data_IF_012098159025
#
_entry.id   IF_012098159025
#
_cell.length_a   1.000
_cell.length_b   1.000
_cell.length_c   1.000
_cell.angle_alpha   90.00
_cell.angle_beta   90.00
_cell.angle_gamma   90.00
#
_symmetry.space_group_name_H-M   'P 1'
#
loop_
_entity.id
_entity.type
_entity.pdbx_description
1 polymer ?
#
# COMPACT_ATOMS: atom_id res chain seq x y z
N UNK A 1 -19.91 -2.73 11.77
CA UNK A 1 -18.77 -3.15 11.29
C UNK A 1 -18.78 -2.53 9.75
N UNK A 2 -17.92 -1.79 9.46
CA UNK A 2 -18.22 -1.05 8.39
C UNK A 2 -17.62 -1.83 6.96
N UNK A 3 -19.19 -1.62 6.11
CA UNK A 3 -18.16 -2.58 5.01
C UNK A 3 -17.16 -2.33 4.10
N UNK A 4 -16.96 -0.98 4.09
CA UNK A 4 -15.75 -0.60 3.39
C UNK A 4 -14.25 -1.22 3.96
N UNK A 5 -14.17 -1.25 5.58
CA UNK A 5 -13.18 -1.72 6.26
C UNK A 5 -13.29 -3.38 5.77
N UNK A 6 -14.41 -4.33 5.82
CA UNK A 6 -14.14 -5.45 5.46
C UNK A 6 -13.90 -5.42 3.77
N UNK A 7 -14.09 -4.63 3.03
CA UNK A 7 -13.84 -4.73 1.46
C UNK A 7 -12.20 -4.55 1.47
N UNK A 8 -11.38 -3.42 2.23
CA UNK A 8 -9.99 -3.22 2.30
C UNK A 8 -9.07 -4.03 2.78
N UNK A 9 -9.85 -4.93 3.94
CA UNK A 9 -9.40 -6.10 4.53
C UNK A 9 -9.25 -7.25 3.72
N UNK A 10 -10.18 -7.54 2.48
CA UNK A 10 -10.54 -8.61 1.82
C UNK A 10 -9.28 -8.67 0.56
N UNK A 11 -9.32 -7.30 0.06
CA UNK A 11 -8.70 -7.00 -0.74
C UNK A 11 -6.78 -7.04 -0.14
N UNK A 12 -6.67 -6.78 0.87
CA UNK A 12 -5.30 -7.05 1.24
C UNK A 12 -4.85 -8.48 1.61
N UNK A 13 -5.95 -9.26 1.52
CA UNK A 13 -5.44 -11.24 1.64
C UNK A 13 -5.35 -10.76 0.13
N UNK A 14 -5.73 -10.95 -0.56
CA UNK A 14 -5.36 -11.22 -2.33
C UNK A 14 -4.34 -10.25 -2.81
N UNK A 15 -3.45 -9.93 -2.09
CA UNK A 15 -2.58 -8.80 -2.71
C UNK A 15 -1.25 -9.77 -1.56
N UNK A 16 -1.29 -10.92 -1.45
CA UNK A 16 -0.55 -11.16 -0.67
C UNK A 16 -0.29 -12.89 -1.69
N UNK A 17 -0.89 -12.62 -2.23
CA UNK A 17 -1.01 -14.13 -3.06
C UNK A 17 -0.52 -13.98 -4.65
N UNK A 18 0.20 -13.34 -5.38
CA UNK A 18 1.23 -12.89 -6.18
C UNK A 18 2.90 -13.54 -5.46
N UNK A 19 2.58 -15.01 -5.32
CA UNK A 19 4.07 -15.59 -5.49
C UNK A 19 3.85 -16.10 -6.89
N UNK A 20 5.16 -15.56 -7.52
CA UNK A 20 5.04 -15.87 -9.14
C UNK A 20 5.24 -17.71 -8.46
N UNK A 21 4.90 -18.46 -9.66
CA UNK A 21 5.67 -20.04 -9.98
C UNK A 21 6.42 -19.78 -9.91
N UNK A 22 7.77 -20.22 -9.03
CA UNK A 22 8.86 -20.90 -9.22
C UNK A 22 8.50 -22.31 -10.07
N UNK A 23 8.43 -21.52 -11.47
CA UNK A 23 7.90 -23.20 -12.44
C UNK A 23 9.35 -23.35 -13.04
N UNK A 24 10.47 -22.81 -12.33
CA UNK A 24 11.98 -22.96 -12.50
C UNK A 24 11.99 -24.50 -11.63
N UNK A 25 11.86 -25.64 -12.80
CA UNK A 25 12.51 -27.11 -12.36
C UNK A 25 13.85 -26.79 -12.28
N UNK A 26 14.44 -26.96 -11.12
CA UNK A 26 16.20 -26.72 -10.71
C UNK A 26 16.32 -27.31 -12.00
N UNK A 27 17.38 -26.20 -11.91
CA UNK A 27 18.30 -26.41 -13.56
C UNK A 27 19.06 -27.63 -13.83
N UNK A 28 18.82 -28.18 -14.49
CA UNK A 28 19.47 -29.50 -14.93
C UNK A 28 20.65 -29.31 -14.35
N UNK A 29 20.93 -30.47 -13.50
CA UNK A 29 22.30 -30.88 -12.67
C UNK A 29 22.41 -29.99 -11.27
N UNK A 30 21.31 -28.95 -11.05
CA UNK A 30 21.48 -28.77 -9.65
C UNK A 30 21.45 -29.52 -8.46
N UNK A 31 21.28 -30.83 -8.29
CA UNK A 31 21.34 -31.86 -7.91
C UNK A 31 22.66 -32.28 -7.72
N UNK A 32 23.19 -32.55 -8.42
CA UNK A 32 24.75 -33.41 -8.72
C UNK A 32 25.61 -31.45 -8.90
N UNK A 33 25.12 -30.44 -8.67
CA UNK A 33 25.68 -29.24 -8.57
C UNK A 33 26.93 -29.21 -6.98
N UNK A 34 28.50 -29.22 -7.45
CA UNK A 34 29.44 -28.67 -5.95
C UNK A 34 28.58 -27.91 -5.36
N UNK A 35 28.96 -28.27 -4.46
CA UNK A 35 28.58 -27.42 -3.23
C UNK A 35 29.28 -26.74 -3.32
N UNK A 36 29.09 -25.11 -2.98
CA UNK A 36 29.25 -23.94 -3.02
C UNK A 36 30.46 -23.86 -2.22
N UNK A 37 31.66 -23.39 -2.14
CA UNK A 37 32.65 -23.21 -1.21
C UNK A 37 32.03 -22.10 0.16
N UNK A 38 31.86 -22.53 1.16
CA UNK A 38 31.96 -22.00 2.88
C UNK A 38 33.05 -20.91 2.47
N UNK A 39 33.07 -19.52 2.60
CA UNK A 39 33.93 -18.99 2.86
C UNK A 39 33.85 -18.68 4.40
N UNK A 40 35.48 -18.67 5.02
CA UNK A 40 34.82 -17.74 6.26
C UNK A 40 34.27 -16.47 6.63
N UNK A 41 33.50 -16.69 8.02
CA UNK A 41 32.88 -15.40 8.44
C UNK A 41 33.70 -14.20 8.33
N UNK A 42 34.86 -14.68 9.11
CA UNK A 42 35.65 -12.69 9.55
C UNK A 42 36.17 -12.04 8.82
N UNK A 43 36.24 -12.68 6.80
CA UNK A 43 36.68 -11.86 5.81
C UNK A 43 35.33 -10.97 5.60
N UNK A 44 33.90 -11.40 5.74
CA UNK A 44 32.70 -10.89 5.16
C UNK A 44 32.90 -9.84 6.32
N UNK A 45 32.65 -10.45 7.62
CA UNK A 45 32.50 -8.96 9.06
C UNK A 45 33.47 -7.76 8.72
N UNK A 46 34.49 -8.48 8.36
CA UNK A 46 35.86 -7.28 8.33
C UNK A 46 35.83 -6.49 6.96
N UNK A 47 34.66 -6.45 6.21
CA UNK A 47 33.86 -5.85 5.65
C UNK A 47 33.57 -4.51 5.75
N UNK A 48 34.30 -2.97 5.00
CA UNK A 48 33.62 -2.00 5.83
C UNK A 48 32.53 -1.78 5.77
N UNK A 49 31.94 -1.04 6.80
CA UNK A 49 30.43 -0.76 7.61
C UNK A 49 29.89 -0.73 6.32
N UNK A 50 28.26 -1.05 6.46
CA UNK A 50 27.63 -0.76 4.99
C UNK A 50 26.85 0.58 5.60
N UNK A 51 27.15 1.22 3.96
CA UNK A 51 26.61 2.07 3.53
C UNK A 51 25.43 2.77 4.62
N UNK A 52 25.73 3.61 5.80
CA UNK A 52 24.45 3.66 6.28
C UNK A 52 24.11 5.61 5.75
N UNK A 53 22.95 5.85 6.35
CA UNK A 53 22.16 6.81 5.95
C UNK A 53 22.77 7.61 6.61
N UNK A 54 23.46 8.93 5.75
CA UNK A 54 23.74 10.08 6.16
C UNK A 54 22.70 11.15 6.99
N UNK A 55 22.87 11.86 7.98
CA UNK A 55 22.04 12.77 8.50
C UNK A 55 21.20 13.27 7.00
N UNK A 56 22.25 13.55 6.18
CA UNK A 56 21.69 14.49 5.01
C UNK A 56 20.05 13.55 4.46
N UNK A 57 20.52 12.25 4.13
CA UNK A 57 19.43 11.20 3.83
C UNK A 57 18.48 10.77 4.81
N UNK A 58 19.12 11.20 6.16
CA UNK A 58 17.50 10.90 6.98
C UNK A 58 16.46 11.91 7.24
N UNK A 59 17.41 13.62 7.04
CA UNK A 59 16.24 14.81 7.03
C UNK A 59 15.46 15.15 5.80
N UNK A 60 16.13 13.93 4.38
CA UNK A 60 15.46 14.56 3.23
C UNK A 60 14.07 13.46 3.37
N UNK A 61 14.48 12.53 3.87
CA UNK A 61 12.97 11.45 3.92
C UNK A 61 12.14 12.01 5.26
N UNK A 62 12.77 12.29 5.89
CA UNK A 62 11.86 12.68 6.84
C UNK A 62 10.74 14.07 6.93
N UNK A 63 11.48 14.99 5.68
CA UNK A 63 11.38 16.08 5.25
C UNK A 63 10.17 15.54 4.35
N UNK A 64 9.95 14.36 3.59
CA UNK A 64 9.18 13.72 2.69
C UNK A 64 7.90 13.40 3.54
N UNK A 65 8.32 12.79 4.33
CA UNK A 65 7.19 11.94 5.03
C UNK A 65 6.00 12.98 5.72
N UNK A 66 6.82 13.95 6.04
CA UNK A 66 6.06 15.37 6.72
C UNK A 66 5.00 16.06 5.56
N UNK A 67 5.49 16.14 4.76
CA UNK A 67 4.80 16.59 3.49
C UNK A 67 3.66 15.78 3.18
N UNK A 68 4.06 14.20 3.06
CA UNK A 68 2.76 13.39 2.43
C UNK A 68 1.84 13.27 3.74
N UNK A 69 2.36 13.23 5.05
CA UNK A 69 1.25 13.78 6.02
C UNK A 69 0.49 14.64 6.02
N UNK A 70 0.86 15.71 5.74
CA UNK A 70 0.30 17.40 6.01
C UNK A 70 -0.39 17.09 4.30
N UNK A 71 -0.44 16.23 3.23
CA UNK A 71 -1.00 16.26 1.98
C UNK A 71 -2.34 15.35 2.40
N UNK A 72 -1.97 14.30 2.97
CA UNK A 72 -3.22 13.38 3.77
C UNK A 72 -4.48 13.82 4.46
N UNK A 73 -4.04 14.27 5.59
CA UNK A 73 -4.46 15.33 6.49
C UNK A 73 -5.42 16.51 5.92
N UNK A 74 -4.59 17.14 4.69
CA UNK A 74 -5.58 17.90 3.83
C UNK A 74 -6.54 16.95 2.70
N UNK A 75 -6.30 16.34 2.73
CA UNK A 75 -7.30 15.06 1.73
C UNK A 75 -8.36 14.57 2.40
N UNK A 76 -7.99 14.31 3.44
CA UNK A 76 -8.93 13.38 4.38
C UNK A 76 -10.23 14.92 4.72
N UNK A 77 -9.58 16.19 4.92
CA UNK A 77 -10.67 17.35 5.57
C UNK A 77 -11.49 16.95 4.18
N UNK A 78 -10.85 16.74 2.88
CA UNK A 78 -11.86 17.04 1.70
C UNK A 78 -12.50 15.55 1.08
N UNK A 79 -11.91 14.49 1.93
CA UNK A 79 -12.37 12.95 0.99
C UNK A 79 -14.10 12.42 1.75
N UNK A 80 -14.21 13.22 2.54
CA UNK A 80 -16.05 12.72 2.60
C UNK A 80 -17.13 13.57 1.97
N UNK A 81 -16.68 14.58 1.07
CA UNK A 81 -17.97 15.12 0.36
C UNK A 81 -17.57 14.77 -0.91
N UNK A 82 -18.03 14.12 -1.42
CA UNK A 82 -18.66 13.59 -2.17
C UNK A 82 -19.31 14.79 -3.41
N UNK A 83 -19.04 15.24 -4.59
CA UNK A 83 -19.64 16.33 -4.97
C UNK A 83 -21.55 16.38 -5.16
N UNK A 84 -22.32 15.19 -5.29
CA UNK A 84 -23.25 14.82 -5.44
C UNK A 84 -23.84 15.17 -3.63
N UNK A 85 -23.95 15.95 -2.97
CA UNK A 85 -24.30 15.31 -1.96
C UNK A 85 -25.53 14.82 -1.79
N UNK A 86 -25.44 14.12 -0.72
CA UNK A 86 -26.56 12.89 -0.65
C UNK A 86 -27.72 14.01 0.07
N UNK A 87 -27.54 15.10 0.50
CA UNK A 87 -28.86 16.35 1.16
C UNK A 87 -29.48 16.70 -0.18
N UNK A 88 -28.37 17.17 -1.70
CA UNK A 88 -29.03 17.45 -2.89
C UNK A 88 -30.11 16.25 -3.79
N UNK A 89 -29.33 14.90 -3.41
CA UNK A 89 -30.24 14.01 -3.74
C UNK A 89 -31.56 13.95 -3.06
N UNK A 90 -31.32 13.99 -1.59
CA UNK A 90 -32.80 13.79 -0.93
C UNK A 90 -33.49 15.08 -1.13
N UNK A 91 -32.72 16.38 -1.26
CA UNK A 91 -33.94 17.20 -2.17
C UNK A 91 -34.65 17.36 -3.12
N UNK A 92 -34.14 16.91 -3.92
CA UNK A 92 -34.67 16.56 -5.56
C UNK A 92 -35.91 15.10 -5.54
N UNK A 93 -35.62 14.34 -4.14
CA UNK A 93 -36.23 13.02 -4.12
C UNK A 93 -37.45 13.73 -3.30
N UNK A 94 -37.45 14.78 -2.42
CA UNK A 94 -38.91 14.85 -1.68
C UNK A 94 -39.78 15.73 -2.61
N UNK A 95 -38.91 17.08 -3.40
CA UNK A 95 -39.92 17.43 -4.56
C UNK A 95 -40.46 16.62 -5.78
N UNK A 96 -39.66 15.48 -5.99
CA UNK A 96 -40.21 14.14 -6.63
C UNK A 96 -41.48 13.57 -5.94
N UNK A 97 -41.14 13.33 -4.63
CA UNK A 97 -42.15 12.92 -4.05
C UNK A 97 -43.98 13.53 -3.71
N UNK A 98 -43.33 15.03 -3.44
CA UNK A 98 -44.95 16.10 -3.43
C UNK A 98 -45.53 15.59 -4.66
N UNK A 99 -44.82 16.60 -5.95
CA UNK A 99 -45.16 16.04 -7.61
C UNK A 99 -46.48 15.08 -7.95
N UNK A 100 -45.55 13.54 -7.13
CA UNK A 100 -46.95 12.43 -7.28
C UNK A 100 -47.72 12.17 -6.50
N UNK A 101 -47.93 13.31 -5.24
CA UNK A 101 -48.91 13.05 -4.18
C UNK A 101 -49.98 13.83 -5.05
N UNK A 102 -49.90 15.49 -5.74
CA UNK A 102 -50.78 16.44 -6.02
C UNK A 102 -50.89 15.94 -7.72
N UNK A 103 -51.20 14.64 -7.76
CA UNK A 103 -51.60 13.94 -8.90
C UNK A 103 -52.55 13.11 -8.52
#
# INVERSE_FOLDING_TARGET
>A
MNLRALIVALAGLSACTQFPELDETATPGVAQAPYPRIVPLDGLLSAPAPVRATPEVIDEVTARASGLEARAEALQGRATAQPDSVAERLRWLRARAEALRAE
#
